data_IF_411989382877
#
_entry.id   IF_411989382877
#
_cell.length_a   1.000
_cell.length_b   1.000
_cell.length_c   1.000
_cell.angle_alpha   90.00
_cell.angle_beta   90.00
_cell.angle_gamma   90.00
#
_symmetry.space_group_name_H-M   'P 1'
#
loop_
_entity.id
_entity.type
_entity.pdbx_description
1 polymer ?
#
# COMPACT_ATOMS: atom_id res chain seq x y z
N UNK A 1 5.99 10.02 -8.89
CA UNK A 1 6.52 10.80 -7.72
C UNK A 1 7.76 9.83 -6.77
N UNK A 2 8.64 9.94 -6.33
CA UNK A 2 9.72 9.35 -4.98
C UNK A 2 9.23 8.40 -4.38
N UNK A 3 9.67 7.33 -3.60
CA UNK A 3 9.00 6.47 -2.76
C UNK A 3 9.05 7.38 -0.99
N UNK A 4 10.19 8.01 -1.06
CA UNK A 4 9.31 9.29 0.19
C UNK A 4 8.48 10.18 0.00
N UNK A 5 7.90 10.62 -0.92
CA UNK A 5 6.49 11.44 -1.61
C UNK A 5 5.79 10.22 -1.62
N UNK A 6 5.46 9.51 -1.50
CA UNK A 6 4.44 8.50 -1.54
C UNK A 6 4.50 7.78 -0.08
N UNK A 7 5.52 7.62 0.59
CA UNK A 7 4.88 7.31 1.89
C UNK A 7 4.64 8.30 2.87
N UNK A 8 4.70 9.89 2.18
CA UNK A 8 4.23 10.99 3.08
C UNK A 8 2.74 10.73 2.67
N UNK A 9 2.32 10.71 1.61
CA UNK A 9 1.20 11.05 1.17
C UNK A 9 0.20 9.85 1.81
N UNK A 10 0.90 8.44 1.82
CA UNK A 10 -0.11 7.62 2.73
C UNK A 10 0.28 7.49 3.68
N UNK A 11 1.42 8.08 4.83
CA UNK A 11 1.05 8.31 6.32
C UNK A 11 0.28 9.17 6.69
N UNK A 12 -0.66 9.64 5.70
CA UNK A 12 -2.24 10.35 6.26
C UNK A 12 -3.51 9.40 6.33
N UNK A 13 -3.20 8.63 5.96
CA UNK A 13 -4.26 7.84 5.97
C UNK A 13 -4.32 7.33 7.56
N UNK A 14 -5.56 7.88 8.12
CA UNK A 14 -5.95 7.31 9.73
C UNK A 14 -5.70 5.86 9.71
N UNK A 15 -6.57 4.77 8.72
CA UNK A 15 -5.89 3.50 8.98
C UNK A 15 -4.68 3.18 9.91
N UNK A 16 -3.14 3.66 9.31
CA UNK A 16 -2.22 3.88 9.93
C UNK A 16 -2.41 4.05 11.46
N UNK A 17 -3.03 4.83 11.86
CA UNK A 17 -2.48 5.47 12.90
C UNK A 17 -1.51 5.73 13.85
N UNK A 18 -0.96 6.27 13.27
CA UNK A 18 0.22 7.04 13.41
C UNK A 18 1.27 6.11 13.45
N UNK A 19 1.37 4.98 12.84
CA UNK A 19 2.16 3.84 12.65
C UNK A 19 3.35 4.16 11.65
N UNK A 20 4.20 3.32 11.26
CA UNK A 20 5.21 3.96 10.50
C UNK A 20 4.89 3.20 9.40
N UNK A 21 5.20 3.78 8.03
CA UNK A 21 5.06 3.11 6.71
C UNK A 21 6.45 2.78 6.73
N UNK A 22 7.12 1.63 6.44
CA UNK A 22 8.24 1.43 6.20
C UNK A 22 8.64 1.03 4.91
N UNK A 23 9.98 1.73 3.95
CA UNK A 23 9.85 1.28 2.76
C UNK A 23 10.84 0.17 2.70
N UNK A 24 10.16 -0.90 1.98
CA UNK A 24 10.70 -2.61 1.64
C UNK A 24 11.20 -3.20 3.01
N UNK A 25 10.34 -2.99 3.53
CA UNK A 25 11.11 -3.14 5.02
C UNK A 25 9.84 -3.62 6.11
N UNK A 26 9.53 -4.95 6.71
CA UNK A 26 8.86 -5.15 7.93
C UNK A 26 10.16 -5.55 8.72
N UNK A 27 8.96 -4.37 10.45
CA UNK A 27 9.30 -4.93 11.85
C UNK A 27 9.23 -6.47 11.78
N UNK A 28 9.88 -7.01 12.98
CA UNK A 28 9.85 -8.23 13.16
C UNK A 28 8.10 -9.21 14.03
N UNK A 29 7.91 -8.43 14.33
CA UNK A 29 6.34 -8.53 14.91
C UNK A 29 5.04 -7.87 14.47
N UNK A 30 5.32 -6.85 14.14
CA UNK A 30 4.03 -5.76 13.84
C UNK A 30 4.43 -4.65 13.26
N UNK A 31 4.11 -4.17 12.08
CA UNK A 31 4.16 -3.23 11.36
C UNK A 31 3.92 -3.11 9.83
N UNK A 32 4.11 -2.42 9.43
CA UNK A 32 3.73 -1.43 8.08
C UNK A 32 4.74 -1.48 7.24
N UNK A 33 4.30 -2.41 5.66
CA UNK A 33 5.84 -1.99 4.86
C UNK A 33 4.86 -1.73 3.17
N UNK A 34 5.90 -0.50 2.52
CA UNK A 34 5.40 -0.09 1.43
C UNK A 34 6.18 -0.72 0.46
N UNK A 35 5.83 -1.41 -0.39
CA UNK A 35 6.86 -1.59 -1.88
C UNK A 35 6.29 -1.25 -3.01
N UNK A 36 7.27 -0.91 -4.05
CA UNK A 36 6.66 -0.54 -5.48
C UNK A 36 7.46 -2.04 -5.64
N UNK A 37 6.20 -2.28 -6.59
CA UNK A 37 6.80 -3.87 -6.87
C UNK A 37 6.96 -3.87 -7.94
N UNK A 38 6.36 -2.76 -9.29
CA UNK A 38 6.64 -2.31 -10.58
C UNK A 38 6.18 -1.10 -10.85
N UNK A 39 7.13 -0.77 -12.05
CA UNK A 39 7.30 0.52 -12.34
C UNK A 39 7.59 0.98 -13.82
N UNK A 40 6.42 1.73 -14.32
CA UNK A 40 7.01 1.95 -16.07
C UNK A 40 6.13 3.53 -15.94
N UNK A 41 6.94 4.51 -17.13
CA UNK A 41 6.66 5.20 -18.16
C UNK A 41 5.83 5.58 -19.14
N UNK A 42 5.04 6.01 -19.43
CA UNK A 42 4.12 5.84 -20.01
C UNK A 42 3.97 7.84 -21.02
N UNK A 43 4.47 7.35 -22.50
CA UNK A 43 4.17 8.83 -23.09
C UNK A 43 3.20 8.82 -23.96
N UNK A 44 2.42 9.91 -24.02
CA UNK A 44 1.30 9.87 -24.78
C UNK A 44 1.68 10.31 -25.96
N UNK A 45 0.57 10.43 -27.38
CA UNK A 45 0.88 11.17 -28.28
C UNK A 45 1.48 12.39 -28.95
N UNK A 46 0.93 13.60 -27.33
CA UNK A 46 1.35 14.45 -26.97
C UNK A 46 2.84 14.91 -26.66
N UNK A 47 3.71 13.81 -26.34
CA UNK A 47 4.49 14.04 -25.61
C UNK A 47 4.49 13.65 -24.08
N UNK A 48 3.33 13.98 -23.40
CA UNK A 48 3.10 14.26 -22.13
C UNK A 48 3.60 12.72 -21.65
N UNK A 49 4.22 12.65 -20.71
CA UNK A 49 5.11 11.30 -19.96
C UNK A 49 3.68 11.50 -18.37
N UNK A 50 3.70 10.18 -18.10
CA UNK A 50 3.16 9.90 -16.70
C UNK A 50 4.07 8.16 -16.25
N UNK A 51 4.07 8.22 -14.66
CA UNK A 51 4.55 7.20 -14.55
C UNK A 51 3.30 6.18 -14.02
N UNK A 52 3.97 5.33 -13.91
CA UNK A 52 2.51 3.86 -13.59
C UNK A 52 3.33 3.10 -12.66
N UNK A 53 3.05 3.41 -11.22
CA UNK A 53 3.69 2.66 -9.86
C UNK A 53 2.59 1.58 -9.79
N UNK A 54 2.89 0.04 -9.58
CA UNK A 54 2.16 -0.92 -8.59
C UNK A 54 2.49 -1.15 -7.32
N UNK A 55 1.92 -0.07 -6.36
CA UNK A 55 2.26 -0.24 -4.78
C UNK A 55 1.71 -1.73 -4.64
N UNK A 56 2.55 -1.97 -3.27
CA UNK A 56 2.02 -3.15 -2.19
C UNK A 56 2.34 -2.79 -1.07
N UNK A 57 1.15 -2.29 -0.06
CA UNK A 57 1.20 -2.36 1.09
C UNK A 57 0.92 -3.44 1.89
N UNK A 58 1.95 -3.97 2.89
CA UNK A 58 1.91 -5.39 3.60
C UNK A 58 2.17 -4.64 4.98
N UNK A 59 0.60 -5.96 5.74
CA UNK A 59 0.33 -5.46 7.22
C UNK A 59 0.58 -6.68 7.85
N UNK A 60 2.15 -6.73 8.97
CA UNK A 60 2.54 -7.98 9.97
C UNK A 60 1.98 -7.30 11.26
N UNK A 61 1.20 -8.71 11.73
CA UNK A 61 0.66 -8.40 12.67
C UNK A 61 0.21 -10.40 13.30
N UNK A 62 -0.24 -10.07 14.96
CA UNK A 62 -0.39 -11.46 15.44
C UNK A 62 -1.89 -11.32 15.00
N UNK A 63 -2.36 -12.87 14.71
CA UNK A 63 -3.60 -12.77 14.39
C UNK A 63 -4.54 -14.11 14.63
N UNK A 64 -4.54 -14.38 16.16
CA UNK A 64 -5.36 -15.17 16.88
C UNK A 64 -6.45 -15.91 16.81
N UNK A 65 -7.18 -15.55 15.82
CA UNK A 65 -8.46 -15.94 15.19
C UNK A 65 -9.20 -15.40 14.05
N UNK A 66 -10.09 -15.69 13.64
CA UNK A 66 -10.62 -15.44 12.26
C UNK A 66 -11.30 -13.53 12.62
N UNK A 67 -11.33 -13.68 13.58
CA UNK A 67 -12.27 -11.84 13.72
C UNK A 67 -10.64 -11.20 13.68
N UNK A 68 -9.89 -11.31 14.40
CA UNK A 68 -8.49 -10.37 13.78
C UNK A 68 -8.36 -10.48 12.63
N UNK A 69 -8.13 -11.80 11.93
CA UNK A 69 -8.18 -11.68 10.69
C UNK A 69 -8.87 -11.17 9.34
N UNK A 70 -10.02 -10.96 10.05
CA UNK A 70 -10.87 -10.09 8.81
C UNK A 70 -10.64 -8.79 8.93
N UNK A 71 -10.61 -8.65 10.58
CA UNK A 71 -10.40 -6.73 11.06
C UNK A 71 -9.03 -6.48 10.16
N UNK A 72 -7.52 -7.62 9.84
CA UNK A 72 -6.61 -6.94 8.77
C UNK A 72 -7.30 -6.98 7.75
N UNK A 73 -8.05 -7.26 6.99
CA UNK A 73 -8.47 -7.30 5.73
C UNK A 73 -9.34 -5.74 5.33
N UNK A 74 -10.23 -5.58 6.48
CA UNK A 74 -11.04 -4.82 6.51
C UNK A 74 -10.04 -3.41 6.45
N UNK A 75 -8.99 -3.11 7.42
CA UNK A 75 -7.84 -2.28 7.34
C UNK A 75 -7.26 -1.92 6.01
N UNK A 76 -6.70 -3.03 5.40
CA UNK A 76 -6.25 -2.72 4.09
C UNK A 76 -7.74 -2.72 2.87
N UNK A 77 -8.40 -3.04 3.12
CA UNK A 77 -9.62 -2.19 2.25
C UNK A 77 -9.87 -0.70 2.26
N UNK A 78 -9.67 -0.38 3.67
CA UNK A 78 -9.96 1.17 4.22
C UNK A 78 -8.86 1.72 3.69
N UNK A 79 -7.68 1.06 3.26
CA UNK A 79 -6.30 1.81 3.11
C UNK A 79 -6.36 2.36 1.67
N UNK A 80 -6.91 0.87 0.78
CA UNK A 80 -7.15 1.27 -0.44
C UNK A 80 -8.26 2.20 -0.73
N UNK A 81 -9.11 2.13 -0.67
CA UNK A 81 -10.56 3.40 -0.78
C UNK A 81 -9.70 4.56 -0.02
N UNK A 82 -9.02 4.87 0.90
CA UNK A 82 -8.42 5.87 1.03
C UNK A 82 -7.58 6.69 0.05
N UNK A 83 -6.83 5.80 -0.36
CA UNK A 83 -6.17 6.56 -1.52
C UNK A 83 -6.70 6.77 -2.60
N UNK A 84 -7.58 5.75 -3.09
CA UNK A 84 -8.39 6.04 -3.98
C UNK A 84 -9.28 7.73 -4.08
N UNK A 85 -9.75 7.75 -3.03
CA UNK A 85 -10.49 8.99 -2.63
C UNK A 85 -9.92 9.90 -2.10
N UNK A 86 -8.13 9.72 -1.87
CA UNK A 86 -7.46 11.31 -1.89
C UNK A 86 -6.49 10.85 -2.15
N UNK A 87 -6.50 11.30 -3.62
CA UNK A 87 -5.27 11.24 -4.30
C UNK A 87 -3.98 11.91 -3.80
N UNK A 88 -2.32 11.47 -4.62
CA UNK A 88 -1.98 12.79 -4.13
C UNK A 88 -1.95 14.02 -5.32
N UNK A 89 -1.45 14.68 -5.18
CA UNK A 89 -1.75 16.22 -6.36
C UNK A 89 -1.55 16.03 -7.37
N UNK A 90 -0.96 15.07 -7.71
CA UNK A 90 -0.32 14.84 -9.49
C UNK A 90 -0.55 13.52 -9.88
N UNK A 91 -1.19 13.16 -9.22
CA UNK A 91 -1.76 11.35 -9.60
C UNK A 91 -3.03 10.79 -8.96
N UNK A 92 -3.57 9.45 -10.14
CA UNK A 92 -4.65 9.04 -9.59
C UNK A 92 -4.24 7.42 -9.17
N UNK A 93 -5.40 7.14 -8.24
CA UNK A 93 -5.08 5.51 -7.86
C UNK A 93 -6.29 4.89 -8.64
N UNK A 94 -5.85 3.19 -8.88
CA UNK A 94 -6.63 2.40 -9.43
C UNK A 94 -6.23 1.20 -8.23
N UNK A 95 -7.94 0.88 -7.92
CA UNK A 95 -7.67 -0.12 -6.78
C UNK A 95 -7.07 -1.82 -8.27
N UNK A 96 -6.40 -2.72 -7.88
CA UNK A 96 -5.85 -3.37 -8.48
C UNK A 96 -6.71 -5.08 -8.39
N UNK A 97 -6.70 -5.28 -6.70
CA UNK A 97 -7.60 -6.31 -6.17
C UNK A 97 -7.63 -6.46 -5.17
N UNK A 98 -8.39 -7.33 -4.44
CA UNK A 98 -8.59 -7.23 -2.78
C UNK A 98 -7.49 -7.51 -2.32
N UNK A 99 -7.79 -7.54 -0.97
CA UNK A 99 -6.44 -8.05 0.20
C UNK A 99 -6.34 -9.07 0.03
N UNK A 100 -5.26 -9.58 0.28
CA UNK A 100 -5.07 -10.68 0.76
C UNK A 100 -3.31 -11.03 1.45
N UNK A 101 -4.16 -12.77 1.95
CA UNK A 101 -2.87 -13.11 2.28
C UNK A 101 -1.81 -13.53 2.22
N UNK A 102 -0.63 -12.81 2.14
CA UNK A 102 1.06 -12.73 1.83
C UNK A 102 1.73 -14.02 2.19
N UNK A 103 1.99 -13.94 2.95
CA UNK A 103 2.95 -15.32 3.90
C UNK A 103 3.10 -15.29 5.44
N UNK A 104 3.04 -16.43 6.30
CA UNK A 104 3.21 -16.45 7.55
C UNK A 104 5.24 -16.27 7.84
N UNK A 105 4.87 -15.28 9.13
CA UNK A 105 6.25 -15.11 9.97
C UNK A 105 6.53 -15.55 10.83
N UNK A 106 7.77 -16.42 11.28
CA UNK A 106 8.22 -17.45 11.89
C UNK A 106 7.89 -16.86 13.25
N UNK A 107 7.91 -15.98 13.87
CA UNK A 107 6.98 -15.19 15.20
C UNK A 107 5.79 -15.55 15.35
N UNK A 108 5.12 -16.75 14.68
CA UNK A 108 3.49 -16.05 14.84
C UNK A 108 2.68 -15.23 14.56
N UNK A 109 3.04 -14.65 13.31
CA UNK A 109 2.46 -13.86 13.24
C UNK A 109 2.10 -13.59 11.54
N UNK A 110 1.25 -13.23 10.89
CA UNK A 110 1.01 -13.24 9.19
C UNK A 110 1.35 -11.22 8.62
N UNK A 111 1.18 -11.91 7.48
CA UNK A 111 1.52 -10.75 6.65
C UNK A 111 0.35 -10.92 5.77
N UNK A 112 -0.34 -9.62 4.85
CA UNK A 112 -1.50 -9.40 4.46
C UNK A 112 -1.50 -8.22 3.76
N UNK A 113 -1.41 -8.38 2.46
CA UNK A 113 -0.89 -7.00 1.33
C UNK A 113 -2.43 -6.31 1.16
N UNK A 114 -2.46 -5.46 0.21
CA UNK A 114 -3.17 -4.88 -0.90
C UNK A 114 -2.24 -4.57 -1.61
N UNK A 115 -2.66 -4.39 -2.98
CA UNK A 115 -2.27 -4.09 -4.07
C UNK A 115 -2.65 -2.52 -4.99
N UNK A 116 -2.40 -1.36 -5.16
CA UNK A 116 -3.44 -0.70 -6.34
C UNK A 116 -2.07 -0.14 -7.24
N UNK A 117 -2.62 0.58 -8.08
CA UNK A 117 -1.29 0.99 -9.52
C UNK A 117 -1.73 2.70 -8.74
N UNK A 118 -0.85 3.92 -8.70
CA UNK A 118 -0.64 4.87 -8.75
C UNK A 118 0.01 5.48 -10.31
N UNK A 119 -1.08 6.22 -11.13
CA UNK A 119 -1.07 6.61 -12.20
C UNK A 119 -0.32 8.28 -12.06
N UNK A 120 0.50 8.87 -11.58
CA UNK A 120 1.50 10.37 -11.91
C UNK A 120 2.05 10.92 -12.59
N UNK A 121 1.60 11.83 -12.99
CA UNK A 121 1.97 13.08 -14.54
C UNK A 121 3.50 13.28 -13.79
N UNK A 122 4.40 13.49 -15.32
CA UNK A 122 5.72 14.08 -14.74
C UNK A 122 5.88 15.67 -14.82
#
# INVERSE_FOLDING_TARGET
>A
MTLRDIITWLSACPVLAGEALNPNFLPSRKGWSLTVDKQSVRTDILGSRSTVQRLKVTRRTAVPDAAARLAVFDQLEELAAWAKENPPPVGAVRITGLPEFSSRASSGTEDFSVTFTLVSDE
#
